data_IF_711826767845
#
_entry.id   IF_711826767845
#
_cell.length_a   1.000
_cell.length_b   1.000
_cell.length_c   1.000
_cell.angle_alpha   90.00
_cell.angle_beta   90.00
_cell.angle_gamma   90.00
#
_symmetry.space_group_name_H-M   'P 1'
#
loop_
_entity.id
_entity.type
_entity.pdbx_description
1 polymer ?
#
# COMPACT_ATOMS: atom_id res chain seq x y z
N UNK A 1 -11.79 -8.46 22.31
CA UNK A 1 -11.84 -9.81 20.89
C UNK A 1 -12.00 -9.00 19.56
N UNK A 2 -12.37 -8.06 19.21
CA UNK A 2 -13.18 -7.45 18.00
C UNK A 2 -12.35 -6.45 17.12
N UNK A 3 -11.13 -6.19 17.78
CA UNK A 3 -10.38 -5.25 17.32
C UNK A 3 -9.13 -5.39 15.89
N UNK A 4 -9.61 -7.04 15.78
CA UNK A 4 -8.57 -7.20 14.41
C UNK A 4 -9.59 -7.83 12.95
N UNK A 5 -10.67 -7.48 13.29
CA UNK A 5 -11.73 -7.55 12.04
C UNK A 5 -11.64 -6.63 10.99
N UNK A 6 -11.16 -5.41 11.29
CA UNK A 6 -10.89 -4.10 10.51
C UNK A 6 -9.88 -3.47 10.61
N UNK A 7 -8.68 -4.13 10.35
CA UNK A 7 -7.28 -4.16 10.45
C UNK A 7 -7.02 -4.92 8.73
N UNK A 8 -6.41 -3.45 8.39
CA UNK A 8 -5.70 -3.38 6.73
C UNK A 8 -4.13 -4.16 7.60
N UNK A 9 -3.62 -5.14 6.76
CA UNK A 9 -2.77 -5.80 6.88
C UNK A 9 -1.33 -5.75 6.20
N UNK A 10 -0.64 -5.16 6.36
CA UNK A 10 0.88 -5.42 5.20
C UNK A 10 1.63 -6.96 4.84
N UNK A 11 0.75 -7.07 3.81
CA UNK A 11 1.31 -8.65 3.46
C UNK A 11 2.54 -8.55 2.90
N UNK A 12 3.01 -7.94 2.36
CA UNK A 12 4.67 -7.84 1.58
C UNK A 12 5.22 -6.50 1.19
N UNK A 13 6.34 -6.46 1.75
CA UNK A 13 7.08 -4.59 1.38
C UNK A 13 8.54 -5.10 0.40
N UNK A 14 8.32 -4.51 -0.20
CA UNK A 14 10.06 -4.02 -0.81
C UNK A 14 10.41 -3.41 -0.10
N UNK A 15 11.43 -3.22 0.73
CA UNK A 15 12.50 -2.73 1.49
C UNK A 15 13.40 -1.34 0.91
N UNK A 16 13.17 0.02 1.10
CA UNK A 16 12.77 -0.11 2.73
C UNK A 16 11.42 0.85 3.10
N UNK A 17 11.12 0.36 3.91
CA UNK A 17 9.63 1.14 3.89
C UNK A 17 9.20 1.65 5.39
N UNK A 18 8.40 2.65 5.42
CA UNK A 18 7.78 2.47 7.03
C UNK A 18 6.14 2.88 7.21
N UNK A 19 5.61 2.40 8.39
CA UNK A 19 4.70 2.69 9.12
C UNK A 19 4.90 3.91 10.31
N UNK A 20 4.23 5.52 9.69
CA UNK A 20 3.90 5.96 10.50
C UNK A 20 2.83 5.94 11.62
N UNK A 21 2.86 5.67 12.77
CA UNK A 21 1.69 6.06 13.75
C UNK A 21 1.57 7.26 15.03
N UNK A 22 0.85 7.85 14.93
CA UNK A 22 0.77 9.25 16.13
C UNK A 22 2.62 9.80 15.66
N UNK A 23 2.63 10.07 14.66
CA UNK A 23 3.91 10.79 14.35
C UNK A 23 5.30 10.04 14.59
N UNK A 24 5.31 8.84 14.95
CA UNK A 24 6.39 7.80 15.23
C UNK A 24 6.68 6.79 13.97
N UNK A 25 7.80 6.73 13.23
CA UNK A 25 7.86 6.02 12.13
C UNK A 25 8.69 4.25 13.13
N UNK A 26 8.27 3.57 12.12
CA UNK A 26 9.23 2.23 11.75
C UNK A 26 9.50 1.46 10.97
N UNK A 27 9.96 0.65 11.15
CA UNK A 27 9.96 0.06 9.52
C UNK A 27 9.29 -0.80 9.72
N UNK A 28 8.40 -0.63 8.36
CA UNK A 28 7.21 -2.19 7.75
C UNK A 28 8.07 -3.56 7.97
N UNK A 29 6.63 -4.40 8.19
CA UNK A 29 7.05 -5.78 8.28
C UNK A 29 6.07 -6.59 7.55
N UNK A 30 5.69 -7.68 7.13
CA UNK A 30 4.92 -8.23 6.47
C UNK A 30 4.31 -8.67 8.06
N UNK A 31 2.80 -8.78 8.44
CA UNK A 31 1.71 -8.91 9.44
C UNK A 31 1.89 -8.13 10.08
N UNK A 32 1.91 -6.73 9.84
CA UNK A 32 2.20 -5.56 10.69
C UNK A 32 0.64 -5.33 10.31
N UNK A 33 -0.09 -4.52 11.46
CA UNK A 33 -1.25 -3.96 10.99
C UNK A 33 -1.85 -2.67 10.82
N UNK A 34 -2.42 -2.07 9.97
CA UNK A 34 -2.58 -0.56 9.96
C UNK A 34 -4.03 0.07 10.44
N UNK A 35 -4.36 0.53 11.14
CA UNK A 35 -5.15 1.23 11.57
C UNK A 35 -5.75 2.70 11.28
N UNK A 36 -7.10 3.22 11.52
CA UNK A 36 -7.06 4.31 11.08
C UNK A 36 -5.99 5.69 11.76
N UNK A 37 -6.09 6.51 11.02
CA UNK A 37 -4.86 7.23 10.92
C UNK A 37 -3.23 6.79 11.31
N UNK A 38 -3.12 5.94 10.72
CA UNK A 38 -1.96 5.43 10.62
C UNK A 38 -1.69 5.36 8.88
N UNK A 39 -0.43 5.88 8.44
CA UNK A 39 0.22 5.91 7.55
C UNK A 39 1.07 5.03 6.98
N UNK A 40 1.17 4.59 5.94
CA UNK A 40 2.46 3.65 5.02
C UNK A 40 3.09 4.82 4.17
N UNK A 41 4.26 4.48 3.71
CA UNK A 41 5.29 5.17 3.27
C UNK A 41 6.39 4.53 2.39
N UNK A 42 6.80 4.62 1.87
CA UNK A 42 7.93 3.37 0.83
C UNK A 42 8.29 4.63 0.12
N UNK A 43 9.73 4.42 -0.15
CA UNK A 43 10.77 5.03 -0.18
C UNK A 43 11.31 4.74 -1.63
N UNK A 44 11.73 5.74 -2.50
CA UNK A 44 12.36 5.26 -3.83
C UNK A 44 13.18 4.05 -3.71
N UNK A 45 12.15 2.56 -4.67
CA UNK A 45 12.44 1.77 -5.38
C UNK A 45 11.53 0.98 -4.73
N UNK A 46 10.75 1.11 -3.87
CA UNK A 46 10.08 0.64 -2.39
C UNK A 46 8.39 0.23 -2.96
N UNK A 47 7.91 -0.63 -2.21
CA UNK A 47 6.63 -1.12 -2.97
C UNK A 47 6.15 -1.39 -1.36
N UNK A 48 4.67 -1.90 -0.88
CA UNK A 48 3.90 -2.37 0.00
C UNK A 48 2.67 -3.07 -0.79
N UNK A 49 2.28 -4.04 -0.49
CA UNK A 49 1.29 -4.46 -0.40
C UNK A 49 0.59 -4.80 0.71
N UNK A 50 -1.03 -4.23 0.89
CA UNK A 50 -1.73 -4.39 1.70
C UNK A 50 -3.22 -5.06 1.35
N UNK A 51 -3.40 -5.80 2.67
CA UNK A 51 -4.96 -6.67 2.25
C UNK A 51 -5.80 -5.95 3.27
N UNK A 52 -6.83 -5.80 2.79
CA UNK A 52 -8.00 -4.98 2.80
C UNK A 52 -8.56 -6.41 3.89
N UNK A 53 -9.66 -6.12 4.76
CA UNK A 53 -10.28 -6.93 5.83
C UNK A 53 -11.72 -7.59 4.95
N UNK A 54 -11.95 -7.49 3.78
CA UNK A 54 -12.82 -8.15 2.49
C UNK A 54 -12.30 -8.96 1.52
N UNK A 55 -10.60 -8.99 2.18
CA UNK A 55 -9.29 -9.33 1.11
C UNK A 55 -8.74 -8.58 0.11
N UNK A 56 -9.52 -7.66 -0.22
CA UNK A 56 -9.36 -6.52 -1.62
C UNK A 56 -7.75 -5.91 -1.45
N UNK A 57 -7.39 -5.54 -1.95
CA UNK A 57 -5.77 -5.53 -2.18
C UNK A 57 -5.35 -4.19 -2.80
N UNK A 58 -4.27 -3.54 -1.99
CA UNK A 58 -3.99 -2.26 -2.10
C UNK A 58 -2.32 -2.32 -2.40
N UNK A 59 -1.94 -1.85 -3.28
CA UNK A 59 -0.79 -1.75 -3.78
C UNK A 59 -0.53 -0.19 -3.82
N UNK A 60 1.04 0.23 -3.41
CA UNK A 60 2.01 1.04 -3.07
C UNK A 60 2.96 0.66 -3.57
N UNK A 61 3.03 2.32 -5.15
CA UNK A 61 4.58 2.36 -5.68
C UNK A 61 5.58 2.93 -4.61
N UNK A 62 6.70 3.08 -5.34
CA UNK A 62 7.64 4.04 -4.87
C UNK A 62 7.50 5.15 -4.68
N UNK A 63 8.22 5.92 -3.68
CA UNK A 63 7.63 7.22 -3.20
C UNK A 63 6.57 7.50 -3.09
N UNK A 64 5.74 6.90 -2.00
CA UNK A 64 4.23 6.89 -1.54
C UNK A 64 4.04 7.12 -0.24
N UNK A 65 3.13 8.25 0.51
CA UNK A 65 2.76 8.49 1.36
C UNK A 65 1.26 8.13 1.02
N UNK A 66 0.81 7.10 2.18
CA UNK A 66 -0.93 6.58 2.02
C UNK A 66 -0.98 6.69 3.64
N UNK A 67 -2.56 7.04 3.62
CA UNK A 67 -2.92 7.15 5.07
C UNK A 67 -4.59 6.37 4.79
N UNK A 68 -4.66 5.43 6.51
CA UNK A 68 -5.61 5.21 6.38
C UNK A 68 -6.53 6.12 6.80
N UNK A 69 -7.35 6.76 6.24
CA UNK A 69 -8.39 7.69 6.96
C UNK A 69 -9.44 7.77 7.62
N UNK A 70 -10.26 6.05 7.17
CA UNK A 70 -11.59 5.69 8.24
C UNK A 70 -11.59 4.17 7.59
N UNK A 71 -11.75 3.77 8.43
CA UNK A 71 -12.31 2.38 8.74
C UNK A 71 -13.37 2.07 9.11
N UNK A 72 -14.76 1.66 8.30
CA UNK A 72 -15.71 1.48 8.93
C UNK A 72 -16.43 0.02 8.29
N UNK A 73 -16.99 -1.35 9.69
CA UNK A 73 -16.89 -2.32 9.07
C UNK A 73 -18.37 -2.42 9.51
N UNK A 74 -19.09 -1.90 9.67
CA UNK A 74 -20.62 -1.96 9.73
C UNK A 74 -21.35 -3.16 9.46
N UNK A 75 -22.13 -4.13 10.74
CA UNK A 75 -23.20 -5.26 9.90
C UNK A 75 -24.23 -5.06 8.96
N UNK A 76 -24.44 -5.25 8.57
CA UNK A 76 -25.85 -4.90 7.14
C UNK A 76 -26.69 -6.54 7.20
N UNK A 77 -27.16 -6.91 7.98
CA UNK A 77 -28.09 -8.13 8.15
C UNK A 77 -27.29 -9.29 7.92
N UNK A 78 -26.94 -10.40 6.75
CA UNK A 78 -26.42 -11.47 7.21
C UNK A 78 -24.97 -11.10 5.83
N UNK A 79 -24.67 -9.65 5.48
CA UNK A 79 -23.73 -8.95 4.91
C UNK A 79 -23.21 -8.17 5.11
N UNK A 80 -22.11 -7.86 5.34
CA UNK A 80 -21.27 -6.63 5.91
C UNK A 80 -21.12 -5.52 4.59
N UNK A 81 -21.34 -4.21 5.15
CA UNK A 81 -21.16 -2.89 4.69
C UNK A 81 -19.71 -2.52 5.01
N UNK A 82 -18.74 -2.35 4.29
CA UNK A 82 -17.49 -2.08 4.41
C UNK A 82 -17.31 -0.57 4.07
N UNK A 83 -16.94 0.26 4.65
CA UNK A 83 -16.79 1.76 4.17
C UNK A 83 -15.45 2.34 4.19
N UNK A 84 -14.34 2.60 3.56
CA UNK A 84 -12.85 3.21 4.06
C UNK A 84 -12.49 4.10 3.15
N UNK A 85 -12.39 4.99 3.95
CA UNK A 85 -11.67 6.25 3.45
C UNK A 85 -10.63 6.30 3.55
N UNK A 86 -9.44 6.59 2.44
CA UNK A 86 -8.08 6.53 2.01
C UNK A 86 -8.04 7.56 1.77
N UNK A 87 -6.49 8.10 1.81
CA UNK A 87 -6.00 9.36 1.59
C UNK A 87 -4.58 9.07 0.57
N UNK A 88 -4.42 9.45 -0.48
CA UNK A 88 -3.14 9.43 -1.62
C UNK A 88 -2.38 10.46 -1.28
N UNK A 89 -1.05 11.10 -0.07
CA UNK A 89 -0.73 12.20 -0.17
C UNK A 89 0.21 12.70 -0.93
N UNK A 90 0.67 11.57 -1.80
CA UNK A 90 1.75 11.40 -2.93
C UNK A 90 2.51 9.84 -3.07
N UNK A 91 2.08 9.62 -4.91
CA UNK A 91 2.78 8.53 -5.06
C UNK A 91 1.67 7.86 -5.73
N UNK A 92 1.72 6.30 -5.75
CA UNK A 92 1.27 5.71 -6.86
C UNK A 92 0.66 3.98 -5.78
N UNK A 93 -0.35 4.07 -6.06
CA UNK A 93 -2.01 3.59 -5.73
C UNK A 93 -2.80 2.49 -6.76
N UNK A 94 -2.72 1.34 -6.40
CA UNK A 94 -3.40 0.44 -7.54
C UNK A 94 -4.46 -0.24 -6.02
N UNK A 95 -5.44 -0.53 -6.39
CA UNK A 95 -6.46 -1.32 -5.53
C UNK A 95 -7.26 -2.09 -6.37
N UNK A 96 -7.32 -3.44 -6.24
CA UNK A 96 -7.86 -4.63 -6.78
C UNK A 96 -9.29 -5.14 -5.54
N UNK A 97 -10.28 -5.54 -5.96
CA UNK A 97 -11.55 -6.21 -5.43
C UNK A 97 -11.00 -7.63 -5.42
N UNK A 98 -11.25 -7.72 -4.03
CA UNK A 98 -11.68 -9.72 -4.11
C UNK A 98 -12.90 -10.29 -4.53
N UNK A 99 -13.02 -10.69 -5.74
CA UNK A 99 -14.17 -11.22 -6.02
C UNK A 99 -15.26 -12.05 -5.49
N UNK A 100 -14.47 -13.03 -4.57
CA UNK A 100 -14.59 -14.25 -4.09
C UNK A 100 -15.74 -12.89 -2.48
N UNK A 101 -15.10 -12.12 -2.23
CA UNK A 101 -15.99 -11.41 -1.21
C UNK A 101 -16.87 -10.69 -1.74
N UNK A 102 -17.11 -9.85 -3.24
CA UNK A 102 -18.02 -9.43 -3.35
C UNK A 102 -19.64 -10.79 -3.66
N UNK A 103 -18.74 -11.65 -3.79
CA UNK A 103 -19.71 -13.21 -4.61
C UNK A 103 -20.67 -13.39 -3.44
N UNK A 104 -19.88 -12.97 -2.07
CA UNK A 104 -20.90 -13.24 -0.68
C UNK A 104 -21.57 -12.11 -0.21
N UNK A 105 -21.75 -11.21 -1.31
CA UNK A 105 -23.01 -10.12 -0.55
C UNK A 105 -22.21 -8.95 0.13
N UNK A 106 -20.68 -9.27 0.03
CA UNK A 106 -20.26 -8.29 1.02
C UNK A 106 -20.55 -7.15 -0.09
N UNK A 107 -20.70 -5.83 0.40
CA UNK A 107 -20.65 -4.43 0.19
C UNK A 107 -19.82 -3.22 0.23
N UNK A 108 -18.69 -2.93 -0.59
CA UNK A 108 -17.18 -2.27 -0.17
C UNK A 108 -17.60 -0.91 -0.54
N UNK A 109 -17.79 0.31 0.11
CA UNK A 109 -17.18 1.69 -0.43
C UNK A 109 -15.86 1.80 -0.51
N UNK A 110 -15.18 2.33 -0.93
CA UNK A 110 -14.03 3.08 -1.16
C UNK A 110 -14.16 4.34 -1.15
N UNK A 111 -13.38 5.26 -0.84
CA UNK A 111 -13.03 6.67 -1.42
C UNK A 111 -11.58 6.94 -1.02
N UNK A 112 -11.32 7.19 -2.35
CA UNK A 112 -10.01 7.98 -2.02
C UNK A 112 -9.77 9.24 -2.55
N UNK A 113 -8.86 10.02 -1.39
CA UNK A 113 -8.73 11.40 -1.69
C UNK A 113 -7.61 11.27 -2.18
N UNK A 114 -7.43 12.11 -3.29
CA UNK A 114 -6.30 12.68 -3.88
C UNK A 114 -5.76 13.86 -3.70
N UNK A 115 -5.08 14.97 -4.65
CA UNK A 115 -4.93 16.25 -4.43
C UNK A 115 -6.26 17.43 -4.64
N UNK A 116 -6.75 16.90 -5.63
CA UNK A 116 -7.42 18.16 -6.58
C UNK A 116 -8.76 16.90 -6.40
N UNK A 117 -9.10 15.70 -6.23
CA UNK A 117 -10.27 15.10 -6.66
C UNK A 117 -10.57 13.55 -5.39
N UNK A 118 -11.52 13.11 -5.27
CA UNK A 118 -12.08 12.26 -4.63
C UNK A 118 -12.81 10.80 -5.51
N UNK A 119 -11.93 9.99 -5.59
CA UNK A 119 -12.23 8.73 -6.19
C UNK A 119 -13.20 7.81 -5.56
N UNK A 120 -14.72 7.61 -5.64
CA UNK A 120 -15.33 6.71 -5.40
C UNK A 120 -15.38 5.44 -6.30
N UNK A 121 -15.62 4.41 -5.87
CA UNK A 121 -15.35 2.62 -6.76
C UNK A 121 -16.16 1.54 -5.52
N UNK A 122 -16.70 1.26 -6.69
CA UNK A 122 -17.80 0.03 -6.54
C UNK A 122 -17.03 -1.39 -7.45
N UNK A 123 -16.53 -2.11 -6.24
CA UNK A 123 -15.92 -3.70 -7.03
C UNK A 123 -14.92 -3.26 -8.02
N UNK A 124 -13.87 -2.58 -8.62
CA UNK A 124 -12.98 -2.10 -9.40
C UNK A 124 -11.35 -2.64 -9.46
N UNK A 125 -10.86 -2.49 -10.20
CA UNK A 125 -9.41 -2.74 -10.51
C UNK A 125 -9.01 -1.62 -11.25
N UNK A 126 -8.43 -0.57 -10.09
CA UNK A 126 -7.76 1.09 -10.67
C UNK A 126 -6.39 1.28 -10.30
N UNK A 127 -5.70 2.06 -11.11
CA UNK A 127 -4.65 3.00 -10.55
C UNK A 127 -4.86 4.25 -10.33
N UNK A 128 -4.56 4.86 -9.15
CA UNK A 128 -4.06 6.46 -9.28
C UNK A 128 -3.18 6.94 -8.80
N UNK A 129 -2.57 8.22 -9.11
CA UNK A 129 -1.39 8.96 -8.67
C UNK A 129 -1.60 10.43 -8.09
N UNK A 130 -0.68 10.98 -7.07
CA UNK A 130 -1.30 11.98 -6.95
C UNK A 130 0.55 12.75 -6.98
N UNK A 131 0.85 13.79 -7.08
CA UNK A 131 2.27 14.42 -6.91
C UNK A 131 2.09 15.78 -7.06
N UNK A 132 3.33 16.62 -6.76
CA UNK A 132 3.41 18.08 -6.55
C UNK A 132 2.54 18.66 -8.19
N UNK A 133 2.64 18.41 -9.26
CA UNK A 133 2.49 18.55 -10.30
C UNK A 133 1.00 17.63 -11.11
N UNK A 134 0.31 16.99 -10.72
CA UNK A 134 -0.56 15.85 -11.45
C UNK A 134 -1.31 15.09 -10.44
N UNK A 135 -2.43 15.23 -10.72
CA UNK A 135 -3.62 13.67 -10.13
C UNK A 135 -4.10 13.02 -11.83
N UNK A 136 -3.71 11.96 -11.40
CA UNK A 136 -4.26 10.69 -12.25
C UNK A 136 -5.40 9.84 -12.33
N UNK A 137 -5.85 9.22 -12.80
CA UNK A 137 -6.71 7.66 -12.41
C UNK A 137 -6.76 6.97 -13.87
N UNK A 138 -6.68 5.63 -13.93
CA UNK A 138 -6.76 4.78 -14.74
C UNK A 138 -7.51 3.37 -14.56
N UNK A 139 -8.58 3.41 -14.85
CA UNK A 139 -9.61 1.97 -14.29
C UNK A 139 -9.07 0.85 -15.39
N UNK A 140 -8.87 -0.33 -15.08
CA UNK A 140 -8.27 -1.78 -15.10
C UNK A 140 -9.89 -2.23 -15.45
N UNK A 141 -10.43 -2.39 -14.40
CA UNK A 141 -11.73 -2.99 -14.38
C UNK A 141 -13.04 -2.58 -13.91
N UNK A 142 -14.45 -2.73 -13.99
CA UNK A 142 -15.60 -2.01 -13.18
C UNK A 142 -15.87 -0.56 -13.76
N UNK A 143 -15.71 0.57 -12.35
CA UNK A 143 -16.33 1.70 -12.92
C UNK A 143 -16.08 2.50 -11.77
N UNK A 144 -15.28 3.74 -11.96
CA UNK A 144 -14.60 4.93 -10.80
C UNK A 144 -15.37 5.96 -11.50
N UNK A 145 -15.82 6.98 -10.22
CA UNK A 145 -16.53 7.99 -10.40
C UNK A 145 -15.13 8.95 -9.73
N UNK A 146 -14.71 10.05 -10.65
CA UNK A 146 -13.87 10.88 -9.76
C UNK A 146 -14.42 12.14 -9.71
N UNK A 147 -14.96 12.98 -8.69
CA UNK A 147 -15.46 13.83 -8.11
C UNK A 147 -14.42 14.68 -7.51
N UNK A 148 -14.54 16.07 -8.14
CA UNK A 148 -14.10 17.03 -7.62
C UNK A 148 -15.29 18.82 -7.45
N UNK A 149 -14.67 19.37 -6.81
CA UNK A 149 -14.96 20.57 -5.99
C UNK A 149 -15.78 21.44 -7.27
N UNK A 150 -16.87 21.80 -7.00
CA UNK A 150 -17.68 22.77 -8.19
C UNK A 150 -17.70 22.10 -9.81
N UNK A 151 -17.28 20.57 -10.14
CA UNK A 151 -17.14 20.26 -11.04
C UNK A 151 -18.22 19.29 -11.56
N UNK A 152 -18.32 18.92 -12.85
CA UNK A 152 -19.22 17.94 -12.84
C UNK A 152 -18.38 16.38 -12.49
N UNK A 153 -19.14 15.26 -11.96
CA UNK A 153 -18.49 13.99 -12.15
C UNK A 153 -18.03 13.30 -13.21
N UNK A 154 -16.60 13.01 -12.94
CA UNK A 154 -16.04 12.05 -14.57
C UNK A 154 -16.52 10.81 -13.84
N UNK A 155 -17.14 9.86 -15.36
CA UNK A 155 -17.65 8.64 -14.85
C UNK A 155 -16.63 7.45 -15.82
N UNK A 156 -15.21 7.10 -15.24
CA UNK A 156 -14.60 5.90 -15.94
C UNK A 156 -15.26 4.24 -16.16
N UNK A 157 -15.75 4.23 -16.68
CA UNK A 157 -16.58 3.24 -17.12
C UNK A 157 -16.27 2.01 -17.99
N UNK A 158 -15.24 2.06 -18.65
CA UNK A 158 -14.09 1.04 -19.85
C UNK A 158 -12.90 0.91 -18.85
N UNK A 159 -12.35 -0.56 -19.49
CA UNK A 159 -10.77 -0.65 -19.43
C UNK A 159 -10.30 0.31 -19.61
N UNK A 160 -9.13 0.86 -19.15
CA UNK A 160 -8.07 1.51 -19.94
C UNK A 160 -8.69 3.13 -19.82
N UNK A 161 -10.00 3.57 -19.39
CA UNK A 161 -10.08 4.63 -19.47
C UNK A 161 -9.65 5.45 -17.73
N UNK A 162 -9.01 6.78 -18.72
CA UNK A 162 -8.05 7.39 -18.05
C UNK A 162 -8.29 9.02 -18.06
N UNK A 163 -8.16 9.28 -17.04
CA UNK A 163 -8.57 10.92 -15.93
C UNK A 163 -6.82 11.61 -15.99
N UNK A 164 -6.86 12.60 -15.94
CA UNK A 164 -5.21 13.36 -15.54
C UNK A 164 -5.53 14.90 -15.38
N UNK A 165 -5.33 15.36 -14.39
CA UNK A 165 -5.32 16.94 -14.18
C UNK A 165 -4.07 17.44 -13.43
N UNK A 166 -3.10 18.31 -14.67
CA UNK A 166 -2.23 18.71 -13.75
C UNK A 166 -2.36 20.31 -13.02
N UNK A 167 -1.70 20.67 -12.15
CA UNK A 167 -1.65 21.72 -11.38
C UNK A 167 -2.45 23.01 -12.71
N UNK A 168 -1.55 23.46 -13.49
CA UNK A 168 -0.61 24.79 -14.09
C UNK A 168 -1.48 24.16 -15.58
N UNK A 169 -2.00 23.29 -16.06
CA UNK A 169 -2.82 23.52 -17.30
C UNK A 169 -4.12 23.08 -17.38
N UNK A 170 -4.79 23.56 -18.64
CA UNK A 170 -5.98 23.08 -18.90
C UNK A 170 -6.62 21.82 -18.79
N UNK A 171 -7.63 21.43 -17.90
CA UNK A 171 -8.20 20.31 -17.88
C UNK A 171 -8.36 19.68 -19.55
N UNK A 172 -8.22 18.49 -19.66
CA UNK A 172 -8.16 17.82 -20.83
C UNK A 172 -9.81 16.43 -20.17
N UNK A 173 -10.40 16.73 -21.48
CA UNK A 173 -11.10 15.13 -21.21
C UNK A 173 -10.96 13.81 -21.08
N UNK A 174 -11.70 13.22 -20.22
CA UNK A 174 -11.00 11.52 -20.01
C UNK A 174 -11.02 11.57 -21.48
N UNK A 175 -9.73 10.50 -21.60
CA UNK A 175 -9.14 9.46 -22.49
C UNK A 175 -9.21 8.34 -22.34
N UNK A 176 -8.44 7.22 -23.10
CA UNK A 176 -8.13 5.60 -23.33
C UNK A 176 -6.50 5.89 -23.28
N UNK A 177 -5.78 5.21 -22.23
CA UNK A 177 -4.84 4.43 -21.73
C UNK A 177 -3.98 3.82 -23.08
N UNK A 178 -3.30 3.99 -23.92
CA UNK A 178 -2.60 3.10 -24.73
C UNK A 178 -2.38 1.61 -24.10
N UNK A 179 -1.34 0.56 -24.42
CA UNK A 179 -1.15 -0.60 -24.03
C UNK A 179 0.10 -0.56 -22.93
N UNK A 180 0.71 0.43 -24.09
CA UNK A 180 2.39 0.94 -23.06
C UNK A 180 2.28 1.57 -21.82
N UNK A 181 1.00 2.45 -21.59
CA UNK A 181 0.36 3.00 -20.69
C UNK A 181 -0.21 2.10 -19.64
N UNK A 182 -1.20 1.17 -19.87
CA UNK A 182 -1.21 0.28 -19.68
C UNK A 182 -0.32 -1.14 -18.27
N UNK A 183 0.59 -1.15 -18.89
CA UNK A 183 1.91 -1.64 -18.45
C UNK A 183 2.59 -1.28 -17.53
N UNK A 184 2.77 0.00 -18.00
CA UNK A 184 3.68 1.27 -16.99
C UNK A 184 2.68 1.20 -15.86
N UNK A 185 1.91 1.32 -15.66
CA UNK A 185 0.44 2.05 -14.69
C UNK A 185 0.80 0.53 -13.84
N UNK A 186 0.89 -1.01 -14.19
CA UNK A 186 0.80 -1.63 -13.66
C UNK A 186 1.82 -2.05 -13.05
N UNK A 187 3.08 -1.94 -13.55
CA UNK A 187 4.70 -2.18 -13.34
C UNK A 187 4.79 -1.03 -12.18
N UNK A 188 4.29 0.12 -11.83
CA UNK A 188 4.66 1.41 -10.82
C UNK A 188 4.14 0.45 -9.57
N UNK A 189 3.25 -0.43 -9.71
CA UNK A 189 2.95 -0.71 -8.04
C UNK A 189 3.08 -1.94 -7.81
N UNK A 190 3.60 -2.82 -8.80
CA UNK A 190 3.94 -4.44 -8.81
C UNK A 190 5.33 -4.59 -7.89
N UNK A 191 5.44 -5.95 -6.92
CA UNK A 191 6.47 -6.05 -6.15
C UNK A 191 7.39 -7.00 -7.08
N UNK A 192 8.93 -6.37 -7.01
CA UNK A 192 9.65 -6.55 -8.17
C UNK A 192 10.38 -7.87 -7.28
N UNK A 193 10.80 -8.97 -7.80
CA UNK A 193 10.82 -10.12 -7.11
C UNK A 193 12.54 -9.99 -7.15
N UNK A 194 13.32 -10.26 -6.05
CA UNK A 194 14.94 -9.93 -6.07
C UNK A 194 15.40 -8.70 -5.72
N UNK A 195 14.42 -7.92 -5.43
CA UNK A 195 14.51 -6.29 -5.46
C UNK A 195 14.32 -5.96 -3.23
N UNK A 196 14.61 -7.17 -2.42
CA UNK A 196 14.38 -6.92 -0.94
C UNK A 196 13.03 -7.23 -0.98
N UNK A 197 11.88 -8.62 -1.04
CA UNK A 197 11.10 -8.23 -1.24
C UNK A 197 10.93 -9.30 0.47
N UNK A 198 10.32 -8.79 1.32
CA UNK A 198 9.48 -9.38 2.56
C UNK A 198 7.91 -9.65 2.40
N UNK A 199 8.05 -11.55 2.84
CA UNK A 199 6.74 -11.59 2.19
C UNK A 199 6.18 -12.16 3.89
N UNK A 200 4.55 -12.44 4.11
CA UNK A 200 4.32 -12.89 4.89
C UNK A 200 4.62 -14.58 4.90
N UNK A 201 5.22 -14.72 5.88
CA UNK A 201 5.99 -16.51 6.13
C UNK A 201 6.80 -16.65 5.14
N UNK A 202 7.60 -15.60 4.16
CA UNK A 202 8.81 -15.88 4.04
C UNK A 202 10.09 -16.87 4.75
N UNK A 203 10.85 -17.56 4.18
CA UNK A 203 11.89 -18.58 5.00
C UNK A 203 12.95 -17.98 4.91
N UNK A 204 13.66 -17.14 3.98
CA UNK A 204 14.67 -16.46 4.04
C UNK A 204 15.74 -15.46 5.21
N UNK A 205 16.37 -15.64 5.75
CA UNK A 205 16.46 -14.37 6.45
C UNK A 205 18.54 -13.85 5.91
N UNK A 206 18.39 -12.13 6.33
CA UNK A 206 19.64 -11.98 6.42
C UNK A 206 20.21 -11.77 8.02
N UNK A 207 21.12 -12.18 7.89
CA UNK A 207 22.44 -11.80 9.01
C UNK A 207 23.03 -10.37 9.04
N UNK A 208 22.56 -9.32 9.59
CA UNK A 208 23.77 -7.79 9.47
C UNK A 208 24.70 -8.25 10.70
N UNK A 209 24.60 -8.45 11.28
CA UNK A 209 25.65 -9.00 12.31
C UNK A 209 25.57 -10.38 13.15
N UNK A 210 26.46 -10.56 13.55
CA UNK A 210 26.79 -12.09 14.72
C UNK A 210 27.47 -12.20 15.31
N UNK A 211 27.27 -11.79 17.11
CA UNK A 211 28.83 -12.27 18.24
C UNK A 211 28.75 -10.64 18.92
N UNK A 212 27.80 -10.08 18.09
CA UNK A 212 28.28 -8.39 19.11
C UNK A 212 27.43 -8.09 20.43
N UNK A 213 27.77 -7.12 21.46
CA UNK A 213 27.27 -7.09 22.54
C UNK A 213 26.17 -6.67 22.16
N UNK A 214 25.12 -6.42 23.63
CA UNK A 214 23.62 -6.14 23.75
C UNK A 214 24.24 -4.45 23.44
N UNK A 215 24.45 -3.91 23.93
CA UNK A 215 24.61 -1.93 23.39
C UNK A 215 24.48 -1.79 21.41
N UNK A 216 26.05 -2.69 21.14
CA UNK A 216 25.97 -2.74 19.82
C UNK A 216 24.98 -3.38 18.51
N UNK A 217 24.60 -4.20 19.33
CA UNK A 217 23.34 -5.21 18.18
C UNK A 217 22.34 -4.00 18.31
N UNK A 218 21.41 -3.50 19.73
CA UNK A 218 20.65 -2.55 19.62
C UNK A 218 20.87 -1.42 19.03
N UNK A 219 21.94 -0.32 18.95
CA UNK A 219 22.33 0.43 17.89
C UNK A 219 22.25 0.28 16.87
N UNK A 220 22.21 -1.13 15.86
CA UNK A 220 22.69 -1.40 14.53
C UNK A 220 21.22 -1.38 14.26
N UNK A 221 20.44 -2.26 15.14
CA UNK A 221 18.51 -2.59 15.10
C UNK A 221 17.97 -1.29 14.72
N UNK A 222 18.43 -0.12 15.82
CA UNK A 222 17.91 1.03 15.74
C UNK A 222 18.17 1.36 14.39
N UNK A 223 19.45 2.00 14.00
CA UNK A 223 19.48 2.41 12.77
C UNK A 223 18.87 1.93 11.38
N UNK A 224 18.82 0.34 11.74
CA UNK A 224 18.33 -0.11 10.49
C UNK A 224 16.42 -0.22 10.52
N UNK A 225 16.12 0.34 11.66
CA UNK A 225 14.69 0.56 11.92
C UNK A 225 14.15 1.32 11.52
N UNK A 226 15.02 2.71 11.78
CA UNK A 226 15.18 4.01 11.27
C UNK A 226 15.26 4.39 9.56
N UNK A 227 15.94 3.58 9.11
CA UNK A 227 16.10 3.55 7.82
C UNK A 227 15.18 2.83 6.95
N UNK A 228 14.41 2.03 7.21
CA UNK A 228 13.01 1.61 6.91
C UNK A 228 13.37 -0.02 6.78
N UNK A 229 13.92 -0.45 7.48
CA UNK A 229 14.79 -1.86 7.36
C UNK A 229 13.98 -2.58 8.82
N UNK A 230 13.28 -3.71 8.72
CA UNK A 230 12.81 -4.00 10.10
C UNK A 230 13.51 -5.47 11.07
N UNK A 231 14.81 -4.54 11.49
CA UNK A 231 15.78 -5.23 11.97
C UNK A 231 15.49 -6.05 13.23
N UNK A 232 15.77 -7.02 13.69
CA UNK A 232 15.19 -7.45 15.44
C UNK A 232 16.82 -8.22 15.70
N UNK A 233 16.75 -8.05 17.23
CA UNK A 233 17.95 -8.61 18.06
C UNK A 233 17.63 -10.17 18.73
N UNK A 234 18.20 -10.78 18.23
CA UNK A 234 18.34 -12.63 18.89
C UNK A 234 19.36 -12.77 19.65
N UNK A 235 19.01 -13.39 20.69
CA UNK A 235 19.94 -13.93 21.39
C UNK A 235 20.59 -14.89 21.31
N UNK A 236 22.31 -15.00 21.32
CA UNK A 236 22.90 -16.10 20.69
C UNK A 236 23.76 -17.05 22.48
N UNK A 237 24.27 -17.63 22.16
CA UNK A 237 24.88 -18.74 22.96
C UNK A 237 25.97 -17.73 23.80
N UNK A 238 27.25 -17.02 22.76
CA UNK A 238 27.73 -16.12 22.42
C UNK A 238 27.20 -15.04 22.46
N UNK A 239 26.64 -13.66 22.49
CA UNK A 239 26.06 -12.42 21.84
C UNK A 239 24.90 -12.59 21.76
N UNK A 240 24.68 -11.74 20.48
CA UNK A 240 23.62 -11.40 19.70
C UNK A 240 23.72 -11.04 18.35
N UNK A 241 22.61 -11.52 17.59
CA UNK A 241 22.41 -11.07 15.97
C UNK A 241 21.60 -10.47 15.85
N UNK A 242 21.83 -9.61 14.96
CA UNK A 242 20.64 -8.89 14.16
C UNK A 242 20.41 -9.12 12.84
N UNK A 243 19.32 -9.50 12.56
CA UNK A 243 19.15 -9.91 11.76
C UNK A 243 17.31 -9.19 10.83
N UNK A 244 17.17 -9.67 9.94
CA UNK A 244 16.06 -9.37 9.10
C UNK A 244 15.00 -10.58 8.51
N UNK A 245 14.12 -10.55 8.93
CA UNK A 245 13.31 -11.89 8.93
C UNK A 245 12.22 -12.02 7.28
N UNK A 246 11.78 -13.20 6.61
CA UNK A 246 10.47 -13.29 5.76
C UNK A 246 11.39 -12.76 4.93
N UNK A 247 12.07 -12.56 4.21
CA UNK A 247 12.80 -12.61 2.39
C UNK A 247 12.02 -13.80 2.14
N UNK A 248 11.21 -13.20 1.02
CA UNK A 248 10.79 -14.11 -0.46
C UNK A 248 11.40 -15.19 -1.00
N UNK A 249 12.68 -15.03 -1.22
CA UNK A 249 13.81 -15.14 -1.80
C UNK A 249 15.08 -14.99 -1.25
N UNK A 250 15.98 -16.07 -1.54
CA UNK A 250 17.66 -16.17 -1.19
C UNK A 250 18.31 -14.75 -1.78
N UNK A 251 17.65 -14.77 -3.27
CA UNK A 251 17.73 -13.35 -3.87
C UNK A 251 17.38 -11.79 -3.65
N UNK A 252 16.00 -12.30 -2.85
CA UNK A 252 15.76 -10.80 -1.78
C UNK A 252 16.12 -10.27 -0.66
N UNK A 253 17.05 -11.55 -0.14
CA UNK A 253 17.45 -11.45 0.87
C UNK A 253 19.16 -10.76 0.73
N UNK A 254 19.54 -11.14 -0.24
CA UNK A 254 21.03 -10.36 -0.66
C UNK A 254 21.07 -9.12 -1.32
N UNK A 255 19.94 -8.77 -1.78
CA UNK A 255 19.21 -7.72 -2.32
C UNK A 255 19.95 -6.34 -1.47
#
# INVERSE_FOLDING_TARGET
AHAAADATVVEAVQLPAHIERSGQRRAAEPGALLRTGDKAITDTGSRMLLRLSDRSTIRLGEATQFLIDSLDNSPSGDARQITTGLKLITGVFRYATDYASKALGNKTTLNLELATATVGIRGTDFWAMTDADHDAVCVFEGHVAVERDAKPTIDLQKPGAFWVVFTNQPEKPAGQATPDQLAKFIGQAEMQPGKGVLLQGGEWRLVAASGANGPEANALRTRLQEAGYPARVAALDKGFEVRINQFATEQDAQA
#
